data_IF_728978219191
#
_entry.id   IF_728978219191
#
_cell.length_a   1.000
_cell.length_b   1.000
_cell.length_c   1.000
_cell.angle_alpha   90.00
_cell.angle_beta   90.00
_cell.angle_gamma   90.00
#
_symmetry.space_group_name_H-M   'P 1'
#
loop_
_entity.id
_entity.type
_entity.pdbx_description
1 polymer ?
#
# COMPACT_ATOMS: atom_id res chain seq x y z
N UNK A 1 -8.60 38.27 -12.08
CA UNK A 1 -9.21 36.71 -13.21
C UNK A 1 -8.04 35.69 -13.01
N UNK A 2 -6.97 35.96 -13.36
CA UNK A 2 -5.88 34.83 -13.66
C UNK A 2 -5.63 33.72 -11.99
N UNK A 3 -5.49 34.71 -11.24
CA UNK A 3 -5.36 34.25 -9.54
C UNK A 3 -6.68 33.24 -9.49
N UNK A 4 -7.73 33.30 -9.67
CA UNK A 4 -9.11 32.44 -9.03
C UNK A 4 -9.12 31.07 -10.82
N UNK A 5 -8.96 31.67 -11.84
CA UNK A 5 -8.45 30.42 -12.72
C UNK A 5 -7.41 28.99 -12.02
N UNK A 6 -6.28 29.74 -11.59
CA UNK A 6 -5.18 28.98 -11.36
C UNK A 6 -5.74 27.63 -10.16
N UNK A 7 -6.66 28.63 -9.06
CA UNK A 7 -7.32 28.47 -7.51
C UNK A 7 -8.43 26.75 -8.14
N UNK A 8 -9.43 27.29 -8.83
CA UNK A 8 -9.82 26.17 -9.75
C UNK A 8 -9.43 24.94 -10.18
N UNK A 9 -8.04 24.84 -11.07
CA UNK A 9 -7.28 24.02 -11.62
C UNK A 9 -6.46 23.45 -10.53
N UNK A 10 -6.12 23.86 -9.46
CA UNK A 10 -5.12 23.07 -8.66
C UNK A 10 -5.99 22.48 -7.47
N UNK A 11 -7.59 22.56 -7.50
CA UNK A 11 -8.74 21.71 -6.82
C UNK A 11 -9.09 20.43 -7.39
N UNK A 12 -9.20 21.03 -9.20
CA UNK A 12 -9.49 20.17 -9.48
C UNK A 12 -8.70 19.10 -9.81
N UNK A 13 -6.95 19.29 -9.88
CA UNK A 13 -5.91 18.31 -10.19
C UNK A 13 -5.83 17.44 -9.01
N UNK A 14 -6.19 18.23 -7.49
CA UNK A 14 -6.20 17.69 -5.64
C UNK A 14 -7.29 16.53 -5.70
N UNK A 15 -8.39 17.11 -6.44
CA UNK A 15 -9.47 15.85 -6.53
C UNK A 15 -9.16 14.71 -7.50
N UNK A 16 -9.03 14.63 -8.20
CA UNK A 16 -8.47 13.83 -9.31
C UNK A 16 -7.95 13.03 -9.09
N UNK A 17 -6.75 13.64 -8.29
CA UNK A 17 -5.31 12.97 -8.14
C UNK A 17 -5.86 11.60 -6.73
N UNK A 18 -6.52 12.65 -5.92
CA UNK A 18 -6.77 11.74 -4.52
C UNK A 18 -8.10 10.53 -4.83
N UNK A 19 -8.76 10.71 -6.29
CA UNK A 19 -9.85 9.61 -6.38
C UNK A 19 -8.95 8.73 -7.08
N UNK A 20 -8.08 8.66 -7.66
CA UNK A 20 -7.56 8.07 -8.49
C UNK A 20 -6.33 7.36 -7.51
N UNK A 21 -5.85 7.96 -6.58
CA UNK A 21 -5.00 7.28 -5.08
C UNK A 21 -6.15 6.05 -4.56
N UNK A 22 -7.22 6.30 -4.57
CA UNK A 22 -8.59 5.95 -3.77
C UNK A 22 -8.45 4.42 -4.44
N UNK A 23 -8.65 5.06 -5.17
CA UNK A 23 -8.97 3.20 -6.66
C UNK A 23 -7.87 2.64 -6.44
N UNK A 24 -6.83 3.00 -6.61
CA UNK A 24 -5.24 2.00 -6.15
C UNK A 24 -5.39 1.58 -5.24
N UNK A 25 -5.58 2.45 -3.98
CA UNK A 25 -5.65 1.34 -2.82
C UNK A 25 -6.79 0.67 -2.77
N UNK A 26 -7.87 0.36 -3.54
CA UNK A 26 -9.11 -0.80 -3.73
C UNK A 26 -8.60 -2.09 -4.33
N UNK A 27 -7.53 -1.64 -5.22
CA UNK A 27 -7.06 -2.30 -6.05
C UNK A 27 -6.20 -3.48 -5.78
N UNK A 28 -5.35 -2.50 -4.74
CA UNK A 28 -4.01 -3.60 -3.84
C UNK A 28 -4.95 -4.59 -2.88
N UNK A 29 -6.30 -4.05 -2.30
CA UNK A 29 -6.94 -4.85 -1.26
C UNK A 29 -7.63 -6.22 -2.76
N UNK A 30 -7.93 -5.76 -3.85
CA UNK A 30 -8.50 -7.15 -4.22
C UNK A 30 -7.03 -7.92 -4.65
N UNK A 31 -5.90 -7.74 -4.47
CA UNK A 31 -4.78 -8.26 -4.90
C UNK A 31 -4.39 -8.85 -3.66
N UNK A 32 -4.45 -8.34 -2.66
CA UNK A 32 -4.50 -9.10 -1.44
C UNK A 32 -5.09 -10.29 -1.30
N UNK A 33 -6.33 -10.43 -1.14
CA UNK A 33 -7.53 -11.18 -1.04
C UNK A 33 -7.19 -12.40 -2.20
N UNK A 34 -6.53 -12.11 -3.56
CA UNK A 34 -6.41 -12.84 -4.71
C UNK A 34 -5.68 -13.86 -3.87
N UNK A 35 -4.07 -13.13 -3.67
CA UNK A 35 -2.91 -14.11 -3.06
C UNK A 35 -3.46 -14.72 -2.18
N UNK A 36 -3.80 -14.15 -1.09
CA UNK A 36 -4.56 -14.90 0.37
C UNK A 36 -5.29 -16.06 0.02
N UNK A 37 -6.13 -16.38 -1.33
CA UNK A 37 -6.91 -17.43 -2.25
C UNK A 37 -6.35 -18.54 -3.06
N UNK A 38 -5.69 -17.72 -3.45
CA UNK A 38 -4.68 -18.77 -4.69
C UNK A 38 -3.61 -19.15 -4.17
N UNK A 39 -2.31 -18.52 -3.10
CA UNK A 39 -1.08 -18.74 -3.08
C UNK A 39 -1.01 -20.17 -2.06
N UNK A 40 -0.11 -21.11 -2.72
CA UNK A 40 -0.47 -22.43 -2.09
C UNK A 40 0.39 -21.99 -0.15
N UNK A 41 0.13 -22.86 1.24
CA UNK A 41 0.30 -23.24 1.97
C UNK A 41 1.95 -22.30 2.58
N UNK A 42 2.99 -23.15 1.53
CA UNK A 42 4.36 -22.41 1.54
C UNK A 42 4.27 -21.38 1.54
N UNK A 43 4.11 -20.65 0.41
CA UNK A 43 3.83 -19.40 0.19
C UNK A 43 3.36 -18.44 1.67
N UNK A 44 2.09 -18.83 1.95
CA UNK A 44 1.53 -18.07 2.48
C UNK A 44 2.30 -18.45 4.14
N UNK A 45 3.35 -19.43 4.91
CA UNK A 45 3.91 -19.88 6.01
C UNK A 45 5.10 -19.19 5.78
N UNK A 46 5.54 -19.07 4.77
CA UNK A 46 7.10 -18.38 4.68
C UNK A 46 7.23 -16.96 5.61
N UNK A 47 8.40 -17.04 6.23
CA UNK A 47 7.70 -15.28 6.97
C UNK A 47 8.74 -14.52 6.49
N UNK A 48 8.40 -13.52 6.66
CA UNK A 48 8.74 -11.85 6.22
C UNK A 48 8.76 -11.02 6.94
N UNK A 49 9.76 -9.41 7.04
CA UNK A 49 9.89 -8.64 8.44
C UNK A 49 8.61 -8.02 8.08
N UNK A 50 8.34 -7.93 9.26
CA UNK A 50 7.07 -6.95 9.77
C UNK A 50 7.42 -5.61 9.61
N UNK A 51 7.04 -4.72 8.45
CA UNK A 51 7.21 -3.41 8.23
C UNK A 51 6.45 -2.49 8.75
N UNK A 52 4.89 -3.25 8.65
CA UNK A 52 4.12 -2.52 9.04
C UNK A 52 3.11 -2.27 10.17
N UNK A 53 3.42 -1.04 10.73
CA UNK A 53 3.25 -1.15 12.50
C UNK A 53 1.79 -1.46 12.65
N UNK A 54 1.03 -1.99 13.89
CA UNK A 54 0.16 -1.99 14.11
C UNK A 54 -0.96 -1.09 14.56
N UNK A 55 -0.24 0.03 14.65
CA UNK A 55 -1.04 1.18 14.29
C UNK A 55 -0.41 2.41 13.97
N UNK A 56 -1.53 3.15 13.19
CA UNK A 56 -1.02 3.92 12.13
C UNK A 56 -0.74 3.36 10.64
N UNK A 57 -0.93 4.11 9.77
CA UNK A 57 -0.18 3.72 8.58
C UNK A 57 0.39 4.80 7.78
N UNK A 58 1.14 4.87 6.68
CA UNK A 58 1.48 5.80 5.91
C UNK A 58 2.13 5.22 4.29
N UNK A 59 2.33 5.95 3.52
CA UNK A 59 1.90 5.42 1.71
C UNK A 59 3.85 4.94 1.94
N UNK A 60 4.61 5.10 2.65
CA UNK A 60 6.11 4.62 2.98
C UNK A 60 6.21 3.30 3.31
N UNK A 61 5.25 2.85 4.32
CA UNK A 61 5.00 1.39 5.20
C UNK A 61 4.40 0.81 4.00
N UNK A 62 3.66 0.81 3.00
CA UNK A 62 3.06 -0.09 1.67
C UNK A 62 3.96 -0.24 1.10
N UNK A 63 5.33 0.87 0.69
CA UNK A 63 6.36 0.72 0.01
C UNK A 63 7.46 -0.15 0.53
N UNK A 64 7.49 -0.07 1.71
CA UNK A 64 8.33 -1.16 2.70
C UNK A 64 7.65 -2.17 2.17
N UNK A 65 6.73 -2.93 2.24
CA UNK A 65 5.73 -4.04 2.00
C UNK A 65 6.01 -4.19 0.52
N UNK A 66 6.12 -3.91 -0.37
CA UNK A 66 6.89 -4.00 -1.51
C UNK A 66 7.92 -4.67 -1.54
N UNK A 67 9.10 -3.62 -0.69
CA UNK A 67 10.43 -4.00 -1.28
C UNK A 67 10.27 -5.43 -0.17
N UNK A 68 9.79 -5.65 0.79
CA UNK A 68 10.25 -7.02 1.74
C UNK A 68 9.44 -8.39 0.55
N UNK A 69 8.59 -7.94 0.15
CA UNK A 69 8.21 -9.06 -1.46
C UNK A 69 9.15 -9.14 -2.28
N UNK A 70 9.89 -8.18 -2.60
CA UNK A 70 10.58 -8.52 -3.32
C UNK A 70 12.04 -9.79 -3.19
N UNK A 71 12.01 -9.91 -2.47
CA UNK A 71 12.88 -10.93 -1.69
C UNK A 71 12.02 -12.53 -1.52
N UNK A 72 11.07 -12.41 -2.00
CA UNK A 72 9.91 -13.28 -2.00
C UNK A 72 9.46 -14.07 -3.41
N UNK A 73 8.50 -15.39 -3.44
CA UNK A 73 7.74 -15.71 -4.27
C UNK A 73 7.09 -14.69 -5.13
N UNK A 74 6.37 -13.68 -4.45
CA UNK A 74 4.95 -12.78 -4.76
C UNK A 74 6.13 -11.78 -5.58
N UNK A 75 7.54 -11.28 -5.44
CA UNK A 75 8.10 -10.13 -6.48
C UNK A 75 7.66 -10.01 -7.48
N UNK A 76 7.14 -10.63 -8.78
CA UNK A 76 6.53 -10.55 -9.74
C UNK A 76 4.97 -10.43 -9.43
N UNK A 77 4.45 -10.61 -8.88
CA UNK A 77 2.77 -10.27 -8.24
C UNK A 77 2.38 -8.94 -8.87
N UNK A 78 1.08 -9.38 -9.26
CA UNK A 78 0.40 -7.72 -9.54
C UNK A 78 0.16 -6.74 -8.19
N UNK A 79 0.11 -7.82 -7.04
CA UNK A 79 0.38 -6.67 -5.39
C UNK A 79 1.23 -6.07 -5.14
N UNK A 80 2.92 -6.81 -5.56
CA UNK A 80 3.87 -6.31 -5.63
C UNK A 80 4.31 -5.21 -6.66
N UNK A 81 3.65 -4.97 -7.65
CA UNK A 81 3.54 -4.20 -8.67
C UNK A 81 2.78 -2.78 -8.40
N UNK A 82 2.07 -3.05 -7.96
CA UNK A 82 0.76 -1.83 -7.18
C UNK A 82 1.09 -1.36 -5.95
N UNK A 83 1.53 -1.97 -5.07
CA UNK A 83 2.00 -1.30 -3.65
C UNK A 83 3.43 -0.43 -4.01
N UNK A 84 4.38 -1.23 -5.19
CA UNK A 84 5.54 0.20 -5.67
C UNK A 84 5.37 1.32 -6.47
N UNK A 85 3.72 1.23 -7.15
CA UNK A 85 3.30 2.45 -7.99
C UNK A 85 2.33 3.51 -6.79
N UNK A 86 2.05 2.73 -5.68
CA UNK A 86 1.14 3.95 -4.88
C UNK A 86 2.19 4.89 -4.07
N UNK A 87 3.54 4.32 -4.12
CA UNK A 87 4.40 5.29 -3.24
C UNK A 87 5.13 5.97 -4.35
N UNK A 88 5.57 7.57 -4.35
CA UNK A 88 5.82 8.09 -4.71
C UNK A 88 7.51 8.78 -4.50
N UNK A 89 7.69 7.80 -3.12
CA UNK A 89 9.28 7.91 -2.43
C UNK A 89 9.32 6.66 -1.53
N UNK A 90 9.86 5.56 -1.83
CA UNK A 90 10.23 4.88 -1.02
C UNK A 90 11.34 4.69 -0.64
N UNK A 91 11.95 5.10 1.04
CA UNK A 91 13.30 4.60 1.82
C UNK A 91 14.19 4.07 0.98
N UNK A 92 15.38 3.77 0.71
CA UNK A 92 16.20 1.62 0.31
C UNK A 92 16.00 1.37 1.77
N UNK A 93 16.11 2.10 3.08
CA UNK A 93 15.76 1.46 4.38
C UNK A 93 14.76 0.46 4.90
N UNK A 94 14.96 -0.56 5.13
CA UNK A 94 13.89 -1.77 5.41
C UNK A 94 13.78 -1.35 6.82
N UNK A 95 13.61 -1.39 8.14
CA UNK A 95 14.05 -1.35 9.38
C UNK A 95 14.45 -2.65 10.22
N UNK A 96 14.83 -2.59 10.76
CA UNK A 96 14.91 -3.72 12.08
C UNK A 96 13.78 -3.75 12.41
N UNK A 97 13.19 -5.24 12.40
CA UNK A 97 11.64 -5.71 12.66
C UNK A 97 11.51 -7.28 12.63
N UNK A 98 10.47 -7.60 13.49
CA UNK A 98 10.54 -8.51 13.69
C UNK A 98 10.06 -9.71 12.62
N UNK A 99 9.94 -11.03 12.56
CA UNK A 99 9.60 -11.50 11.10
C UNK A 99 7.92 -12.21 11.58
N UNK A 100 6.80 -12.32 10.51
CA UNK A 100 5.62 -12.31 10.74
C UNK A 100 4.96 -13.39 9.41
N UNK A 101 4.44 -14.78 9.31
CA UNK A 101 4.01 -15.14 8.50
C UNK A 101 3.44 -13.85 7.27
N UNK A 102 3.75 -14.75 5.86
CA UNK A 102 3.30 -13.82 5.07
C UNK A 102 1.66 -13.53 4.53
N UNK A 103 1.05 -14.81 5.62
CA UNK A 103 -0.35 -14.51 5.44
C UNK A 103 -0.88 -13.52 6.29
N UNK A 104 -0.15 -12.93 7.46
CA UNK A 104 -0.49 -12.49 8.56
C UNK A 104 -0.18 -10.91 8.07
N UNK A 105 0.98 -10.88 7.57
CA UNK A 105 1.45 -9.67 6.25
C UNK A 105 0.69 -9.10 5.89
N UNK A 106 0.13 -10.00 4.82
CA UNK A 106 -0.90 -9.72 3.89
C UNK A 106 -1.99 -9.25 4.40
N UNK A 107 -2.72 -9.29 5.26
CA UNK A 107 -3.73 -8.75 6.02
C UNK A 107 -3.76 -7.46 6.81
N UNK A 108 -2.02 -7.00 7.32
CA UNK A 108 -1.51 -6.12 7.90
C UNK A 108 -0.93 -5.08 6.20
N UNK A 109 -1.18 -5.79 5.41
CA UNK A 109 -1.22 -5.02 4.01
C UNK A 109 -3.07 -4.43 4.00
N UNK A 110 -4.01 -5.26 4.20
CA UNK A 110 -5.75 -5.01 3.80
C UNK A 110 -5.68 -3.59 4.81
N UNK A 111 -5.67 -4.06 6.20
CA UNK A 111 -5.68 -2.92 7.31
C UNK A 111 -5.01 -1.75 7.00
N UNK A 112 -3.70 -1.48 6.87
CA UNK A 112 -3.07 -0.27 5.87
C UNK A 112 -3.97 0.50 4.79
N UNK A 113 -4.21 0.06 4.08
CA UNK A 113 -4.68 0.82 2.81
C UNK A 113 -5.71 1.50 3.55
N UNK A 114 -7.09 0.49 4.32
CA UNK A 114 -8.71 0.43 4.82
C UNK A 114 -7.99 2.28 6.11
N UNK A 115 -6.66 1.84 6.46
CA UNK A 115 -6.20 3.22 7.14
C UNK A 115 -6.14 4.35 6.92
N UNK A 116 -5.50 4.27 5.54
CA UNK A 116 -5.22 5.12 4.51
C UNK A 116 -6.60 5.93 3.70
N UNK A 117 -7.22 5.45 3.38
CA UNK A 117 -8.59 5.51 3.01
C UNK A 117 -9.31 6.40 4.10
N UNK A 118 -9.37 5.88 5.19
CA UNK A 118 -10.23 6.69 6.19
C UNK A 118 -9.16 8.08 6.70
N UNK A 119 -8.48 8.15 6.69
CA UNK A 119 -7.84 9.30 7.18
C UNK A 119 -7.70 10.42 6.55
N UNK A 120 -7.61 10.18 4.95
CA UNK A 120 -7.80 11.29 3.91
C UNK A 120 -9.63 11.45 3.28
N UNK A 121 -10.45 10.81 4.20
CA UNK A 121 -12.17 11.52 4.14
C UNK A 121 -12.41 12.09 5.61
N UNK A 122 -11.61 12.70 6.34
CA UNK A 122 -12.14 13.38 7.98
C UNK A 122 -11.25 14.67 6.96
N UNK A 123 -10.32 15.00 6.39
CA UNK A 123 -9.52 16.09 6.27
C UNK A 123 -10.05 17.29 4.83
N UNK A 124 -11.56 16.54 4.55
CA UNK A 124 -12.31 17.06 3.67
C UNK A 124 -13.27 17.84 4.39
#
# INVERSE_FOLDING_TARGET
MRTLMLLVLTIVAVTGLQTAKNKVLQEIKCDVQMVLKKSSSEILNQFVKDVIPSAGCSEEHLCQAARVMMNTHLKYSGLHRRLFAFSENCSRHIPASDEIQMKDFLKKINVCCNTLHKYKRHMK
#
